data_IF_297429674746
#
_entry.id   IF_297429674746
#
_cell.length_a   1.000
_cell.length_b   1.000
_cell.length_c   1.000
_cell.angle_alpha   90.00
_cell.angle_beta   90.00
_cell.angle_gamma   90.00
#
_symmetry.space_group_name_H-M   'P 1'
#
loop_
_entity.id
_entity.type
_entity.pdbx_description
1 polymer ?
#
# COMPACT_ATOMS: atom_id res chain seq x y z
N UNK A 1 34.43 13.99 56.40
CA UNK A 1 33.78 15.07 55.83
C UNK A 1 33.85 13.89 54.42
N UNK A 2 32.89 13.55 53.99
CA UNK A 2 33.47 12.10 52.99
C UNK A 2 32.23 11.56 51.87
N UNK A 3 31.45 12.95 51.34
CA UNK A 3 30.59 13.14 50.70
C UNK A 3 30.98 13.27 49.02
N UNK A 4 32.38 14.07 48.80
CA UNK A 4 32.23 13.96 47.67
C UNK A 4 33.11 12.67 46.75
N UNK A 5 33.03 11.64 47.28
CA UNK A 5 33.98 10.69 46.47
C UNK A 5 32.33 9.67 46.01
N UNK A 6 31.25 9.62 45.52
CA UNK A 6 30.39 9.36 44.66
C UNK A 6 29.66 9.73 43.58
N UNK A 7 30.64 11.07 42.67
CA UNK A 7 30.15 11.11 41.74
C UNK A 7 31.36 10.43 40.30
N UNK A 8 31.33 9.36 40.56
CA UNK A 8 32.34 8.76 39.50
C UNK A 8 31.67 8.13 38.30
N UNK A 9 31.33 8.75 37.86
CA UNK A 9 31.19 8.12 36.02
C UNK A 9 30.34 6.80 35.75
N UNK A 10 29.21 6.54 35.99
CA UNK A 10 28.40 5.36 35.57
C UNK A 10 28.24 5.41 34.51
N UNK A 11 29.23 5.68 33.12
CA UNK A 11 28.96 5.58 32.14
C UNK A 11 28.90 3.73 31.38
N UNK A 12 27.73 3.10 32.08
CA UNK A 12 27.70 2.06 31.82
C UNK A 12 27.00 1.27 30.42
N UNK A 13 27.91 0.32 30.23
CA UNK A 13 27.62 -0.47 29.26
C UNK A 13 26.09 -0.14 28.10
N UNK A 14 25.58 -0.44 29.05
CA UNK A 14 24.37 -0.20 28.62
C UNK A 14 23.69 1.38 28.27
N UNK A 15 23.89 2.34 28.62
CA UNK A 15 24.33 3.43 28.35
C UNK A 15 25.22 3.73 26.55
N UNK A 16 25.83 3.04 26.72
CA UNK A 16 26.73 3.03 25.56
C UNK A 16 25.69 2.10 24.22
N UNK A 17 25.25 1.36 24.29
CA UNK A 17 24.12 0.04 24.46
C UNK A 17 22.84 1.17 24.02
N UNK A 18 22.35 1.99 24.68
CA UNK A 18 21.67 2.74 24.09
C UNK A 18 21.74 4.04 22.84
N UNK A 19 22.44 4.58 23.34
CA UNK A 19 23.30 5.29 21.99
C UNK A 19 23.53 4.92 21.12
N UNK A 20 23.94 3.57 21.21
CA UNK A 20 24.51 2.85 19.67
C UNK A 20 22.53 2.84 19.10
N UNK A 21 22.17 2.37 20.07
CA UNK A 21 20.59 2.04 19.40
C UNK A 21 19.73 2.80 18.53
N UNK A 22 20.32 3.58 20.17
CA UNK A 22 19.27 5.24 18.98
C UNK A 22 20.27 5.60 18.17
N UNK A 23 21.25 5.88 17.20
CA UNK A 23 21.98 6.18 16.69
C UNK A 23 21.76 5.63 14.83
N UNK A 24 21.57 4.03 15.33
CA UNK A 24 21.43 3.48 14.53
C UNK A 24 19.53 3.28 14.17
N UNK A 25 19.07 3.50 15.10
CA UNK A 25 16.95 3.94 14.99
C UNK A 25 17.05 5.13 14.39
N UNK A 26 17.46 6.23 14.72
CA UNK A 26 17.11 7.24 14.38
C UNK A 26 17.81 8.49 13.63
N UNK A 27 18.96 7.94 13.36
CA UNK A 27 20.06 8.37 12.13
C UNK A 27 19.59 8.71 10.71
N UNK A 28 19.82 9.71 10.28
CA UNK A 28 19.51 10.10 8.94
C UNK A 28 20.10 9.05 7.98
N UNK A 29 21.40 8.57 7.93
CA UNK A 29 22.10 7.56 7.47
C UNK A 29 21.46 6.63 7.24
N UNK A 30 20.23 6.02 7.83
CA UNK A 30 19.16 5.07 8.29
C UNK A 30 18.24 5.05 7.21
N UNK A 31 18.20 6.36 6.61
CA UNK A 31 16.69 6.38 5.86
C UNK A 31 16.88 5.97 4.54
N UNK A 32 17.69 5.49 3.94
CA UNK A 32 18.23 4.69 2.72
C UNK A 32 17.74 3.27 3.06
N UNK A 33 17.81 2.53 4.37
CA UNK A 33 17.64 1.43 4.34
C UNK A 33 16.33 1.47 4.69
N UNK A 34 15.50 2.19 5.46
CA UNK A 34 14.46 2.05 6.04
C UNK A 34 13.19 2.60 4.71
N UNK A 35 13.55 2.90 4.23
CA UNK A 35 13.01 3.29 2.94
C UNK A 35 12.53 2.05 1.99
N UNK A 36 13.94 1.63 1.71
CA UNK A 36 14.34 0.63 0.95
C UNK A 36 13.28 -1.01 1.39
N UNK A 37 13.23 -0.83 3.02
CA UNK A 37 12.69 -1.99 3.83
C UNK A 37 11.17 -1.81 3.52
N UNK A 38 10.25 -0.40 3.28
CA UNK A 38 9.42 -0.15 3.21
C UNK A 38 8.72 -0.18 1.98
N UNK A 39 9.53 0.07 0.44
CA UNK A 39 9.42 -0.05 -0.69
C UNK A 39 9.58 -2.08 -0.46
N UNK A 40 10.62 -2.71 -0.13
CA UNK A 40 10.53 -3.73 0.08
C UNK A 40 8.95 -4.93 0.50
N UNK A 41 8.51 -4.51 1.40
CA UNK A 41 7.24 -4.59 2.37
C UNK A 41 5.87 -4.65 1.08
N UNK A 42 6.24 -3.28 0.56
CA UNK A 42 5.05 -3.36 -0.54
C UNK A 42 5.25 -4.20 -1.62
N UNK A 43 7.07 -4.14 -2.35
CA UNK A 43 6.75 -5.33 -3.17
C UNK A 43 6.21 -6.55 -2.87
N UNK A 44 6.72 -7.73 -1.87
CA UNK A 44 6.37 -8.71 -0.89
C UNK A 44 5.08 -8.54 -1.09
N UNK A 45 4.22 -7.36 -0.47
CA UNK A 45 2.68 -7.86 -0.58
C UNK A 45 2.25 -7.46 -1.83
N UNK A 46 2.57 -6.42 -2.63
CA UNK A 46 2.23 -7.04 -4.29
C UNK A 46 2.68 -8.47 -4.57
N UNK A 47 3.73 -8.87 -4.47
CA UNK A 47 3.90 -10.26 -4.93
C UNK A 47 3.16 -11.33 -4.58
N UNK A 48 2.41 -11.74 -3.10
CA UNK A 48 1.74 -11.99 -2.19
C UNK A 48 0.15 -11.88 -2.51
N UNK A 49 -0.59 -10.88 -2.92
CA UNK A 49 -1.41 -10.50 -3.32
C UNK A 49 -1.98 -10.81 -5.26
N UNK A 50 -0.57 -10.72 -5.78
CA UNK A 50 -0.58 -11.13 -6.98
C UNK A 50 -1.01 -12.60 -6.84
N UNK A 51 -0.15 -13.60 -6.21
CA UNK A 51 -0.23 -15.18 -6.14
C UNK A 51 -1.57 -15.37 -5.53
N UNK A 52 -2.24 -14.82 -4.60
CA UNK A 52 -3.73 -15.09 -4.05
C UNK A 52 -4.37 -15.15 -5.40
N UNK A 53 -4.59 -13.61 -6.21
CA UNK A 53 -5.39 -13.38 -6.79
C UNK A 53 -5.94 -14.06 -8.27
N UNK A 54 -4.10 -14.89 -8.67
CA UNK A 54 -4.45 -15.58 -9.96
C UNK A 54 -4.42 -17.23 -9.69
N UNK A 55 -3.93 -17.32 -8.30
CA UNK A 55 -4.02 -18.79 -7.76
C UNK A 55 -5.93 -19.13 -7.12
N UNK A 56 -6.09 -18.28 -6.70
CA UNK A 56 -8.06 -18.77 -6.36
C UNK A 56 -8.63 -17.38 -7.41
N UNK A 57 -9.11 -17.70 -8.86
CA UNK A 57 -9.51 -16.98 -9.34
C UNK A 57 -11.25 -16.59 -9.25
N UNK A 58 -12.28 -17.33 -8.61
CA UNK A 58 -13.26 -17.54 -8.30
C UNK A 58 -13.42 -16.23 -6.74
N UNK A 59 -12.85 -16.84 -6.20
CA UNK A 59 -12.86 -15.65 -4.73
C UNK A 59 -12.02 -14.73 -5.04
N UNK A 60 -11.30 -14.06 -5.80
CA UNK A 60 -10.19 -12.99 -6.16
C UNK A 60 -11.14 -11.45 -5.76
N UNK A 61 -12.24 -11.41 -6.57
CA UNK A 61 -13.18 -10.53 -6.50
C UNK A 61 -13.81 -10.73 -5.61
N UNK A 62 -14.22 -9.64 -4.57
CA UNK A 62 -15.42 -9.08 -3.31
C UNK A 62 -16.49 -9.29 -3.96
N UNK A 63 -17.63 -9.86 -3.12
CA UNK A 63 -18.96 -9.38 -3.90
C UNK A 63 -18.91 -8.26 -3.66
N UNK A 64 -18.83 -7.42 -3.06
CA UNK A 64 -19.08 -5.81 -2.91
C UNK A 64 -18.28 -5.23 -4.35
N UNK A 65 -17.17 -5.28 -4.98
CA UNK A 65 -16.48 -5.03 -5.85
C UNK A 65 -17.17 -5.58 -6.90
N UNK A 66 -17.92 -6.71 -7.02
CA UNK A 66 -18.50 -7.17 -8.64
C UNK A 66 -19.85 -6.12 -8.82
N UNK A 67 -20.08 -5.76 -7.71
CA UNK A 67 -21.34 -4.84 -8.38
C UNK A 67 -21.40 -3.67 -8.69
N UNK A 68 -20.41 -3.04 -8.58
CA UNK A 68 -19.38 -1.83 -9.38
C UNK A 68 -19.24 -2.16 -10.74
N UNK A 69 -18.19 -3.46 -11.27
CA UNK A 69 -17.40 -4.23 -12.46
C UNK A 69 -18.71 -4.22 -13.30
N UNK A 70 -19.99 -5.14 -12.96
CA UNK A 70 -20.62 -5.98 -13.82
C UNK A 70 -21.26 -5.00 -14.45
N UNK A 71 -21.02 -4.22 -15.03
CA UNK A 71 -22.13 -3.57 -16.02
C UNK A 71 -20.72 -3.00 -17.02
N UNK A 72 -19.82 -3.06 -16.46
CA UNK A 72 -18.64 -2.47 -17.31
C UNK A 72 -17.85 -3.82 -18.43
N UNK A 73 -18.58 -4.84 -18.53
CA UNK A 73 -19.00 -5.70 -19.35
C UNK A 73 -19.72 -4.99 -20.75
N UNK A 74 -20.61 -4.26 -20.87
CA UNK A 74 -21.15 -3.50 -21.91
C UNK A 74 -20.47 -3.12 -22.79
N UNK A 75 -19.16 -2.39 -22.26
CA UNK A 75 -17.84 -1.59 -23.14
C UNK A 75 -17.11 -3.00 -24.22
N UNK A 76 -17.40 -3.82 -24.03
CA UNK A 76 -17.46 -4.74 -25.04
C UNK A 76 -18.14 -5.50 -26.02
N UNK A 77 -19.61 -5.18 -25.14
CA UNK A 77 -20.58 -5.68 -26.66
C UNK A 77 -21.81 -4.50 -25.83
N UNK A 78 -22.11 -3.58 -26.19
CA UNK A 78 -23.28 -2.80 -25.95
C UNK A 78 -24.26 -3.55 -25.71
N UNK A 79 -24.79 -4.84 -26.12
CA UNK A 79 -26.13 -5.85 -25.68
C UNK A 79 -26.53 -6.04 -24.20
N UNK A 80 -25.18 -6.64 -23.85
CA UNK A 80 -24.94 -6.65 -22.51
C UNK A 80 -25.53 -6.17 -21.37
N UNK A 81 -26.55 -6.91 -20.13
CA UNK A 81 -27.11 -6.51 -19.36
C UNK A 81 -28.04 -5.22 -19.63
N UNK A 82 -28.43 -5.04 -21.32
CA UNK A 82 -29.74 -4.02 -22.08
C UNK A 82 -30.34 -4.24 -21.39
N UNK A 83 -31.22 -3.23 -20.23
CA UNK A 83 -32.58 -3.16 -19.67
C UNK A 83 -32.53 -3.66 -18.58
N UNK A 84 -31.13 -4.23 -17.75
CA UNK A 84 -31.14 -4.63 -16.53
C UNK A 84 -30.66 -3.81 -15.44
N UNK A 85 -32.22 -3.25 -14.22
CA UNK A 85 -32.20 -2.25 -14.18
C UNK A 85 -31.32 -2.29 -12.60
N UNK A 86 -30.41 -3.37 -12.47
CA UNK A 86 -29.14 -3.45 -11.32
C UNK A 86 -27.99 -3.31 -11.90
N UNK A 87 -27.97 -3.45 -13.73
CA UNK A 87 -26.56 -2.91 -13.81
C UNK A 87 -27.06 -1.68 -14.39
N UNK A 88 -27.69 -0.96 -14.96
CA UNK A 88 -28.23 0.69 -14.63
C UNK A 88 -27.80 1.64 -13.61
N UNK A 89 -28.78 0.82 -12.21
CA UNK A 89 -28.09 1.38 -11.15
C UNK A 89 -26.56 1.66 -10.90
N UNK A 90 -25.93 0.32 -10.77
CA UNK A 90 -24.67 0.60 -10.38
C UNK A 90 -23.92 0.92 -11.37
N UNK A 91 -24.62 1.32 -12.73
CA UNK A 91 -23.85 2.22 -13.66
C UNK A 91 -23.62 3.71 -13.59
N UNK A 92 -25.12 4.10 -13.07
CA UNK A 92 -25.41 5.52 -12.28
C UNK A 92 -25.07 5.97 -10.96
N UNK A 93 -24.72 4.99 -10.31
CA UNK A 93 -23.94 5.00 -8.77
C UNK A 93 -22.38 5.31 -8.99
N UNK A 94 -21.76 4.72 -9.95
CA UNK A 94 -20.40 4.54 -9.80
C UNK A 94 -19.82 5.51 -10.41
N UNK A 95 -18.57 6.09 -9.00
CA UNK A 95 -18.13 7.60 -9.03
C UNK A 95 -17.37 7.35 -10.83
N UNK A 96 -17.42 8.57 -11.05
CA UNK A 96 -17.25 9.24 -12.36
C UNK A 96 -15.64 8.91 -12.62
N UNK A 97 -14.64 8.75 -11.78
CA UNK A 97 -13.44 8.28 -11.79
C UNK A 97 -13.06 7.02 -11.74
N UNK A 98 -13.60 6.34 -11.25
CA UNK A 98 -13.63 5.18 -11.09
C UNK A 98 -13.92 4.39 -12.45
N UNK A 99 -14.60 4.63 -13.37
CA UNK A 99 -15.19 4.32 -14.67
C UNK A 99 -14.36 4.69 -15.48
N UNK A 100 -13.55 5.76 -15.31
CA UNK A 100 -12.52 6.40 -16.13
C UNK A 100 -11.28 5.40 -16.40
N UNK A 101 -10.79 5.70 -15.05
CA UNK A 101 -9.86 4.65 -14.54
C UNK A 101 -10.01 3.18 -15.50
N UNK A 102 -11.29 2.35 -14.94
CA UNK A 102 -10.91 1.07 -16.13
C UNK A 102 -11.63 1.15 -17.49
N UNK A 103 -11.93 2.54 -17.77
CA UNK A 103 -12.32 2.91 -19.01
C UNK A 103 -10.59 3.40 -19.98
N UNK A 104 -9.98 3.67 -19.29
CA UNK A 104 -8.59 4.17 -19.58
C UNK A 104 -7.71 2.55 -19.85
N UNK A 105 -8.03 1.39 -18.88
CA UNK A 105 -7.36 0.60 -18.88
C UNK A 105 -7.69 -1.13 -20.15
N UNK A 106 -9.01 -0.28 -19.97
CA UNK A 106 -9.80 -1.10 -21.58
C UNK A 106 -9.06 -0.33 -22.90
N UNK A 107 -9.22 0.55 -22.72
CA UNK A 107 -8.48 1.31 -23.87
C UNK A 107 -7.22 0.64 -24.43
N UNK A 108 -6.61 0.38 -23.42
CA UNK A 108 -5.43 -1.00 -23.54
C UNK A 108 -5.67 -2.00 -23.86
N UNK A 109 -6.41 -2.72 -24.26
CA UNK A 109 -6.97 -4.08 -24.42
C UNK A 109 -6.76 -4.83 -22.92
N UNK A 110 -6.87 -4.16 -21.55
CA UNK A 110 -6.97 -4.50 -20.03
C UNK A 110 -8.36 -4.93 -19.69
N UNK A 111 -9.04 -6.12 -19.82
CA UNK A 111 -10.43 -6.32 -19.47
C UNK A 111 -10.59 -5.89 -18.07
N UNK A 112 -11.90 -5.08 -17.63
CA UNK A 112 -12.09 -4.30 -16.77
C UNK A 112 -12.14 -5.82 -15.52
N UNK A 113 -12.18 -6.91 -15.77
CA UNK A 113 -12.37 -7.80 -14.57
C UNK A 113 -10.38 -8.14 -14.20
N UNK A 114 -9.75 -8.14 -15.03
CA UNK A 114 -8.08 -8.12 -15.35
C UNK A 114 -7.70 -6.76 -14.32
N UNK A 115 -8.34 -5.68 -14.95
CA UNK A 115 -8.12 -4.80 -14.22
C UNK A 115 -7.50 -4.58 -12.62
N UNK A 116 -9.46 -4.69 -12.15
CA UNK A 116 -9.77 -4.93 -11.22
C UNK A 116 -8.41 -6.15 -9.93
N UNK A 117 -8.45 -6.67 -11.04
CA UNK A 117 -7.10 -7.71 -10.34
C UNK A 117 -5.67 -7.29 -10.09
N UNK A 118 -5.46 -6.70 -11.33
CA UNK A 118 -3.63 -5.72 -11.43
C UNK A 118 -3.56 -4.36 -10.79
N UNK A 119 -4.82 -3.84 -10.99
CA UNK A 119 -4.76 -2.25 -10.18
C UNK A 119 -4.36 -2.68 -8.81
N UNK A 120 -4.88 -3.12 -7.76
CA UNK A 120 -5.00 -3.30 -6.62
C UNK A 120 -2.78 -4.06 -6.56
N UNK A 121 -2.61 -5.37 -6.95
CA UNK A 121 -1.43 -5.53 -7.35
C UNK A 121 -0.15 -4.39 -7.18
N UNK A 122 -0.81 -3.58 -8.14
CA UNK A 122 0.24 -2.25 -8.61
C UNK A 122 0.53 -1.19 -7.54
N UNK A 123 -0.53 -1.09 -6.73
CA UNK A 123 -0.74 -0.17 -5.69
C UNK A 123 0.36 -0.17 -4.49
N UNK A 124 0.67 -1.41 -4.26
CA UNK A 124 0.98 -1.13 -2.89
C UNK A 124 2.43 -1.20 -2.94
N UNK A 125 3.21 -0.58 -4.17
CA UNK A 125 4.79 -0.15 -4.32
C UNK A 125 4.24 0.97 -3.60
N UNK A 126 4.03 1.99 -4.38
CA UNK A 126 3.66 3.62 -4.36
C UNK A 126 2.71 3.67 -3.04
N UNK A 127 1.94 2.61 -2.53
CA UNK A 127 1.81 3.38 -1.66
C UNK A 127 2.97 3.30 -0.45
N UNK A 128 3.53 1.92 -0.09
CA UNK A 128 4.12 1.83 0.86
C UNK A 128 5.40 3.00 0.84
N UNK A 129 6.05 3.60 -0.59
CA UNK A 129 6.49 4.57 -1.14
C UNK A 129 6.05 5.95 -0.30
N UNK A 130 4.64 6.10 -0.70
CA UNK A 130 4.04 7.74 -0.38
C UNK A 130 3.97 7.55 1.11
N UNK A 131 3.00 6.33 1.86
CA UNK A 131 3.62 6.34 3.60
C UNK A 131 4.24 6.77 3.47
N UNK A 132 5.80 6.04 3.78
CA UNK A 132 7.37 6.40 3.93
C UNK A 132 7.41 8.13 3.82
N UNK A 133 7.08 8.36 2.82
CA UNK A 133 7.68 9.88 2.64
C UNK A 133 6.44 10.38 3.37
N UNK A 134 5.50 10.39 3.64
CA UNK A 134 4.57 11.43 4.38
C UNK A 134 4.94 11.38 5.57
N UNK A 135 5.05 10.46 6.78
CA UNK A 135 5.77 10.40 7.61
C UNK A 135 6.93 11.15 7.70
N UNK A 136 8.09 11.26 6.65
CA UNK A 136 9.20 11.89 6.78
C UNK A 136 8.57 12.91 6.36
N UNK A 137 7.96 13.83 5.62
CA UNK A 137 7.09 15.47 5.44
C UNK A 137 6.92 15.94 6.61
N UNK A 138 6.39 14.91 7.65
CA UNK A 138 5.65 15.30 9.14
C UNK A 138 6.71 15.68 10.16
N UNK A 139 8.05 15.25 9.50
CA UNK A 139 8.89 15.45 11.01
C UNK A 139 9.46 14.07 11.59
N UNK A 140 8.54 12.96 10.89
CA UNK A 140 8.64 11.63 11.40
C UNK A 140 9.78 11.19 11.69
N UNK A 141 10.28 10.02 12.66
CA UNK A 141 11.45 9.33 12.63
C UNK A 141 11.88 8.13 11.70
N UNK A 142 12.49 7.96 10.83
CA UNK A 142 12.47 6.58 9.33
C UNK A 142 12.10 5.42 9.87
N UNK A 143 12.42 4.77 11.37
CA UNK A 143 11.91 4.18 11.35
C UNK A 143 10.57 3.90 11.80
N UNK A 144 9.71 5.33 12.17
CA UNK A 144 8.09 5.63 11.94
C UNK A 144 7.67 5.19 10.73
N UNK A 145 8.32 5.32 10.13
CA UNK A 145 8.06 5.27 8.39
C UNK A 145 7.81 4.16 7.68
N UNK A 146 8.74 3.45 8.13
CA UNK A 146 8.68 1.70 8.18
C UNK A 146 7.26 1.49 8.94
N UNK A 147 7.02 1.77 10.16
CA UNK A 147 6.06 0.95 10.32
C UNK A 147 4.59 1.07 10.13
N UNK A 148 4.43 2.20 10.03
CA UNK A 148 3.54 2.60 9.56
C UNK A 148 2.87 2.12 8.08
N UNK A 149 4.07 1.42 7.33
CA UNK A 149 3.89 1.25 5.68
C UNK A 149 3.65 -0.30 6.04
#
# INVERSE_FOLDING_TARGET
MDDEARQTTGTGVWSAIAVFVRDRVSGARNERLWRTLAISLGLISACSFAIKVYSFPTDAISDDARMFLSWMGQWENDGLLRGDFVADYWRAVSPWAYSALFRAAWAFGISPVAFAKLFPTLIFVPISFYTFRFIRAVGGQPIVGFLVT
#
